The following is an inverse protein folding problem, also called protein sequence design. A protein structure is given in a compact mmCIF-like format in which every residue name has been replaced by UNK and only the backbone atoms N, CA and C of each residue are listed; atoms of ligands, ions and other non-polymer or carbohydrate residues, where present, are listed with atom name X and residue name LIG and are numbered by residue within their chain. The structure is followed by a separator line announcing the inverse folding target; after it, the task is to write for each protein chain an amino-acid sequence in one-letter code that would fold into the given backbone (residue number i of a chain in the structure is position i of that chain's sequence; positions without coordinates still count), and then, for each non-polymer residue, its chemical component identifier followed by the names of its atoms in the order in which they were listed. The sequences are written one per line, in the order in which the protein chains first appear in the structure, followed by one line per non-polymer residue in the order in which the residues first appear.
data_IF_162457019210
#
_entry.id   IF_162457019210
#
_cell.length_a   1.000
_cell.length_b   1.000
_cell.length_c   1.000
_cell.angle_alpha   90.00
_cell.angle_beta   90.00
_cell.angle_gamma   90.00
#
_symmetry.space_group_name_H-M   'P 1'
#
loop_
_entity.id
_entity.type
_entity.pdbx_description
1 polymer ?
#
# COMPACT_ATOMS: atom_id res chain seq x y z
N UNK A 1 -2.92 12.27 6.81
CA UNK A 1 -1.88 10.98 6.02
C UNK A 1 -2.39 10.09 5.00
N UNK A 2 -3.14 8.94 6.00
CA UNK A 2 -3.62 8.10 4.77
C UNK A 2 -4.53 8.27 3.98
N UNK A 3 -5.39 9.23 3.86
CA UNK A 3 -6.07 9.86 2.98
C UNK A 3 -5.17 10.45 1.31
N UNK A 4 -4.09 11.37 1.83
CA UNK A 4 -3.35 11.33 0.69
C UNK A 4 -2.30 10.22 0.52
N UNK A 5 -2.19 9.65 1.07
CA UNK A 5 -1.34 8.23 0.81
C UNK A 5 -2.57 7.27 -0.26
N UNK A 6 -3.65 6.90 -0.13
CA UNK A 6 -4.96 6.65 -0.45
C UNK A 6 -5.34 7.05 -1.92
N UNK A 7 -4.97 8.71 -2.43
CA UNK A 7 -5.35 8.99 -3.44
C UNK A 7 -4.02 8.77 -3.67
N UNK A 8 -3.03 8.89 -3.46
CA UNK A 8 -1.00 8.68 -4.33
C UNK A 8 -1.46 7.22 -5.17
N UNK A 9 -2.10 6.32 -4.18
CA UNK A 9 -2.44 4.77 -4.99
C UNK A 9 -3.07 4.89 -5.65
N UNK A 10 -4.31 6.06 -6.06
CA UNK A 10 -5.46 6.42 -6.94
C UNK A 10 -4.96 6.84 -8.02
N UNK A 11 -3.74 7.60 -8.80
CA UNK A 11 -3.03 8.03 -8.55
C UNK A 11 -1.82 7.02 -9.82
N UNK A 12 -1.14 6.11 -8.97
CA UNK A 12 -0.87 5.67 -9.38
C UNK A 12 -0.87 4.40 -10.20
N UNK A 13 -2.32 3.86 -9.76
CA UNK A 13 -2.76 2.90 -10.52
C UNK A 13 -3.87 3.82 -11.16
N UNK A 14 -3.88 4.48 -11.91
CA UNK A 14 -4.69 5.77 -12.75
C UNK A 14 -4.92 4.52 -14.01
N UNK A 15 -6.18 4.57 -14.33
CA UNK A 15 -6.61 3.49 -15.26
C UNK A 15 -6.65 2.08 -15.36
N UNK A 16 -6.23 1.90 -14.14
CA UNK A 16 -6.77 -0.09 -13.35
C UNK A 16 -7.65 -0.16 -12.42
N UNK A 17 -8.89 0.54 -12.90
CA UNK A 17 -9.99 0.19 -11.70
C UNK A 17 -10.24 -1.10 -10.88
N UNK A 18 -9.63 -1.89 -11.55
CA UNK A 18 -9.80 -3.44 -10.93
C UNK A 18 -8.40 -3.20 -9.71
N UNK A 19 -7.44 -2.94 -10.26
CA UNK A 19 -6.34 -2.87 -8.86
C UNK A 19 -6.80 -2.03 -8.09
N UNK A 20 -7.38 -0.67 -8.69
CA UNK A 20 -7.95 0.46 -7.36
C UNK A 20 -9.12 -0.25 -6.32
N UNK A 21 -9.93 -0.52 -6.71
CA UNK A 21 -10.75 -1.06 -6.14
C UNK A 21 -10.16 -2.59 -5.26
N UNK A 22 -9.28 -2.90 -5.72
CA UNK A 22 -9.04 -4.03 -4.44
C UNK A 22 -7.89 -3.42 -3.75
N UNK A 23 -7.60 -2.44 -3.59
CA UNK A 23 -6.43 -2.17 -2.39
C UNK A 23 -7.58 -1.71 -1.48
N UNK A 24 -8.82 -0.58 -2.31
CA UNK A 24 -9.71 0.01 -1.43
C UNK A 24 -10.91 -0.84 -0.62
N UNK A 25 -10.84 -1.74 -1.34
CA UNK A 25 -11.63 -3.19 -0.67
C UNK A 25 -10.52 -3.78 0.93
N UNK A 26 -9.60 -3.89 0.73
CA UNK A 26 -8.67 -4.62 1.57
C UNK A 26 -8.26 -3.32 2.65
N UNK A 27 -8.49 -2.24 2.71
CA UNK A 27 -7.86 -0.97 3.11
C UNK A 27 -9.28 -0.85 4.11
N UNK A 28 -10.18 -1.16 4.10
CA UNK A 28 -11.81 -1.09 4.45
C UNK A 28 -12.15 -2.29 5.07
N UNK A 29 -11.44 -3.51 4.65
CA UNK A 29 -11.34 -4.77 5.58
C UNK A 29 -10.59 -4.59 6.78
N UNK A 30 -9.58 -3.96 6.12
CA UNK A 30 -8.25 -4.10 7.30
C UNK A 30 -8.61 -3.00 8.97
N UNK A 31 -8.97 -2.30 8.12
CA UNK A 31 -9.44 -0.98 8.94
C UNK A 31 -10.53 -1.31 10.03
N UNK A 32 -11.28 -2.27 9.35
CA UNK A 32 -12.99 -2.95 10.01
C UNK A 32 -12.37 -3.59 11.24
N UNK A 33 -11.24 -4.80 10.68
CA UNK A 33 -10.82 -5.38 11.96
C UNK A 33 -10.10 -5.54 13.14
N UNK A 34 -9.01 -4.04 12.53
CA UNK A 34 -7.86 -3.79 13.27
C UNK A 34 -9.34 -2.50 14.40
N UNK A 35 -10.22 -2.30 14.10
CA UNK A 35 -11.13 -1.41 15.05
C UNK A 35 -12.07 -2.02 15.79
N UNK A 36 -11.71 -3.36 15.41
CA UNK A 36 -13.08 -3.95 16.12
C UNK A 36 -12.01 -5.11 17.25
N UNK A 37 -10.86 -5.25 16.64
CA UNK A 37 -9.81 -5.92 17.46
C UNK A 37 -8.73 -4.68 18.28
N UNK A 38 -9.47 -3.56 18.70
CA UNK A 38 -9.29 -2.21 19.43
C UNK A 38 -7.21 -1.96 19.81
N UNK A 39 -6.70 -2.43 18.17
CA UNK A 39 -5.87 -1.98 18.30
C UNK A 39 -4.99 -0.40 18.73
N UNK A 40 -4.18 -0.64 18.68
CA UNK A 40 -4.18 0.95 19.27
C UNK A 40 -3.52 1.87 17.90
N UNK A 41 -3.84 3.32 18.23
CA UNK A 41 -3.83 4.06 16.76
C UNK A 41 -2.10 3.96 15.93
N UNK A 42 -1.11 3.15 16.48
CA UNK A 42 0.02 3.07 16.12
C UNK A 42 0.37 2.19 15.20
N UNK A 43 -0.33 0.90 15.17
CA UNK A 43 -0.69 -0.24 14.69
C UNK A 43 -1.59 0.34 13.85
N UNK A 44 -3.16 0.64 14.27
CA UNK A 44 -3.89 1.01 12.79
C UNK A 44 -3.06 1.76 12.21
N UNK A 45 -2.26 2.80 12.25
CA UNK A 45 -1.85 3.57 11.21
C UNK A 45 -0.58 2.86 10.24
N UNK A 46 -0.33 1.85 10.34
CA UNK A 46 0.97 1.02 10.58
C UNK A 46 0.00 0.16 9.58
N UNK A 47 -0.94 -0.20 10.31
CA UNK A 47 -1.69 -1.71 9.27
C UNK A 47 -2.94 -0.79 7.78
N UNK A 48 -3.39 0.22 8.13
CA UNK A 48 -3.75 0.86 7.42
C UNK A 48 -2.54 1.87 5.87
N UNK A 49 -1.67 1.96 5.85
CA UNK A 49 -0.50 2.33 5.04
C UNK A 49 -0.14 0.53 4.13
N UNK A 50 0.38 -0.32 4.96
CA UNK A 50 0.13 -1.49 4.35
C UNK A 50 -0.73 -2.24 3.44
N UNK A 51 -2.39 -2.25 4.07
CA UNK A 51 -3.14 -2.02 3.28
C UNK A 51 -3.12 -1.93 1.87
N UNK A 52 -3.28 -0.36 1.86
CA UNK A 52 -3.19 0.81 0.69
C UNK A 52 -2.18 0.01 -0.18
N UNK A 53 -0.64 0.06 -0.04
CA UNK A 53 0.49 -0.25 -0.20
C UNK A 53 1.08 -1.75 -0.81
N UNK A 54 0.37 -2.70 -0.28
CA UNK A 54 0.75 -4.08 -0.22
C UNK A 54 1.11 -4.81 -1.34
N UNK A 55 0.33 -4.20 -2.94
CA UNK A 55 0.12 -4.89 -3.72
C UNK A 55 0.84 -3.89 -4.83
N UNK A 56 1.61 -2.48 -4.30
CA UNK A 56 2.32 -1.69 -5.20
C UNK A 56 3.25 -1.96 -5.90
N UNK A 57 3.59 -3.00 -5.90
CA UNK A 57 4.98 -3.73 -6.78
C UNK A 57 4.18 -4.50 -8.27
N UNK A 58 2.75 -4.29 -8.46
CA UNK A 58 2.56 -4.97 -9.56
C UNK A 58 2.74 -4.46 -10.94
N UNK A 59 2.64 -2.88 -11.23
CA UNK A 59 2.85 -2.38 -12.61
C UNK A 59 4.29 -2.51 -13.05
N UNK A 60 5.49 -2.26 -11.82
CA UNK A 60 6.75 -2.57 -12.16
C UNK A 60 7.06 -3.98 -12.59
N UNK A 61 6.28 -5.18 -11.70
CA UNK A 61 6.64 -6.32 -12.49
C UNK A 61 5.96 -7.09 -13.46
N UNK A 62 4.65 -6.10 -13.99
CA UNK A 62 4.54 -6.47 -15.48
C UNK A 62 5.05 -5.72 -16.49
N UNK A 63 5.47 -4.72 -16.17
CA UNK A 63 6.81 -3.91 -17.33
C UNK A 63 8.06 -4.26 -17.19
N UNK A 64 7.93 -5.49 -16.19
CA UNK A 64 10.07 -5.87 -16.32
C UNK A 64 9.93 -6.89 -16.47
N UNK A 65 9.10 -8.02 -16.28
CA UNK A 65 9.57 -9.71 -16.06
C UNK A 65 7.90 -10.49 -16.80
N UNK A 66 7.15 -9.52 -16.98
CA UNK A 66 5.58 -9.63 -17.64
C UNK A 66 5.04 -10.70 -17.04
N UNK A 67 4.80 -10.09 -15.51
CA UNK A 67 4.44 -11.53 -14.35
C UNK A 67 4.86 -10.42 -13.24
N UNK A 68 3.76 -10.24 -12.26
CA UNK A 68 3.15 -10.24 -11.11
C UNK A 68 3.52 -10.96 -9.97
N UNK A 69 3.93 -11.91 -10.04
CA UNK A 69 3.86 -12.94 -8.54
C UNK A 69 4.52 -12.61 -7.58
N UNK A 70 4.19 -13.48 -6.42
CA UNK A 70 4.66 -12.42 -4.82
C UNK A 70 5.86 -12.03 -5.12
N UNK A 71 6.89 -13.16 -5.35
CA UNK A 71 8.39 -13.04 -4.63
C UNK A 71 9.03 -11.72 -5.90
N UNK A 72 8.29 -11.67 -6.81
CA UNK A 72 8.91 -10.58 -7.49
C UNK A 72 7.83 -9.30 -7.13
N UNK A 73 7.03 -9.39 -6.42
CA UNK A 73 6.03 -7.84 -5.92
C UNK A 73 7.09 -7.73 -4.41
N UNK A 74 7.33 -8.71 -3.52
CA UNK A 74 8.25 -8.48 -2.53
C UNK A 74 9.60 -8.04 -2.60
N UNK A 75 9.98 -7.97 -3.85
CA UNK A 75 11.50 -7.88 -4.43
C UNK A 75 11.52 -6.20 -4.78
N UNK A 76 10.41 -5.75 -6.13
CA UNK A 76 10.03 -4.66 -6.41
C UNK A 76 8.96 -3.80 -5.28
N UNK A 77 8.37 -4.13 -4.89
CA UNK A 77 7.34 -3.35 -4.06
C UNK A 77 8.01 -2.41 -3.04
N UNK A 78 9.03 -2.78 -2.11
CA UNK A 78 9.28 -1.76 -1.33
C UNK A 78 10.48 -0.05 -1.60
N UNK A 79 10.97 -0.71 -2.75
CA UNK A 79 11.70 0.24 -3.21
C UNK A 79 10.30 1.22 -4.11
N UNK A 80 9.48 0.99 -4.09
CA UNK A 80 8.00 2.00 -4.90
C UNK A 80 7.16 2.64 -3.67
N UNK A 81 7.00 1.59 -2.75
CA UNK A 81 5.96 2.49 -1.12
C UNK A 81 7.24 3.57 -0.65
N UNK A 82 8.76 3.04 -0.18
CA UNK A 82 9.81 3.73 0.51
C UNK A 82 9.74 5.19 -0.24
N UNK A 83 9.32 5.31 -1.33
CA UNK A 83 9.94 6.40 -2.45
C UNK A 83 8.09 7.39 -2.11
N UNK A 84 7.10 6.64 -2.40
CA UNK A 84 5.85 7.36 -2.01
C UNK A 84 5.30 8.18 -0.92
N UNK A 85 5.85 7.03 0.41
CA UNK A 85 6.00 7.04 1.98
C UNK A 85 6.62 8.69 1.90
N UNK A 86 7.86 8.79 2.01
CA UNK A 86 8.68 9.71 1.68
C UNK A 86 8.23 10.67 1.34
N UNK A 87 8.10 10.47 -0.16
CA UNK A 87 7.41 11.64 -1.27
C UNK A 87 6.03 12.49 -0.53
N UNK A 88 5.48 11.77 0.74
CA UNK A 88 4.22 12.37 1.93
C UNK A 88 4.21 12.70 2.68
N UNK A 89 5.89 12.53 3.03
CA UNK A 89 6.53 13.01 4.55
C UNK A 89 6.04 12.24 5.86
N UNK A 90 5.74 10.25 5.31
CA UNK A 90 5.60 9.72 6.38
C UNK A 90 7.18 9.80 7.37
N UNK A 91 7.01 8.98 8.60
CA UNK A 91 8.04 9.19 9.26
C UNK A 91 9.21 7.77 8.52
N UNK A 92 10.71 7.75 8.65
CA UNK A 92 11.42 6.51 8.42
C UNK A 92 10.66 4.87 9.34
N UNK A 93 10.61 5.23 10.50
CA UNK A 93 9.75 4.26 11.37
C UNK A 93 8.46 3.50 10.99
N UNK A 94 7.53 4.69 10.26
CA UNK A 94 6.56 3.58 9.75
C UNK A 94 6.99 2.75 8.12
N UNK A 95 7.80 3.81 7.30
CA UNK A 95 8.15 3.03 6.20
C UNK A 95 8.76 2.08 5.99
N UNK A 96 9.79 1.52 7.44
CA UNK A 96 10.75 0.67 7.44
C UNK A 96 9.90 -0.69 7.64
N UNK A 97 8.21 -0.29 8.18
CA UNK A 97 7.17 -1.16 8.57
C UNK A 97 6.33 -2.16 7.75
N UNK A 98 6.23 -1.15 6.84
CA UNK A 98 4.98 -1.23 5.56
C UNK A 98 5.86 -1.98 4.14
#
# INVERSE_FOLDING_TARGET
MINKLHMAMIELYHGDAKRIQHFCKVHSYAKLIAEMENVDAKTLFILETSALTHDIGIHLCEEKYGNCNGKLQEKEGPVIAEKLLSDLGFSGEVSERV
#
